data_IF_246797925366
#
_entry.id   IF_246797925366
#
_cell.length_a   1.000
_cell.length_b   1.000
_cell.length_c   1.000
_cell.angle_alpha   90.00
_cell.angle_beta   90.00
_cell.angle_gamma   90.00
#
_symmetry.space_group_name_H-M   'P 1'
#
loop_
_entity.id
_entity.type
_entity.pdbx_description
1 polymer ?
#
# COMPACT_ATOMS: atom_id res chain seq x y z
N UNK A 1 1.56 11.40 -21.80
CA UNK A 1 1.05 9.86 -20.49
C UNK A 1 0.48 9.87 -19.70
N UNK A 2 -0.45 8.62 -19.55
CA UNK A 2 -1.83 8.63 -18.58
C UNK A 2 -0.45 7.63 -17.36
N UNK A 3 -0.74 8.53 -15.90
CA UNK A 3 -0.27 7.75 -15.15
C UNK A 3 -1.07 6.72 -14.92
N UNK A 4 -0.70 5.29 -14.15
CA UNK A 4 -1.44 3.86 -13.93
C UNK A 4 -1.54 3.79 -12.56
N UNK A 5 -2.95 3.56 -11.94
CA UNK A 5 -2.61 3.64 -10.35
C UNK A 5 -2.98 2.15 -10.01
N UNK A 6 -2.50 1.61 -9.04
CA UNK A 6 -3.55 0.16 -8.30
C UNK A 6 -3.77 0.66 -7.39
N UNK A 7 -4.30 -0.29 -6.40
CA UNK A 7 -4.48 0.06 -4.86
C UNK A 7 -4.51 -1.51 -4.70
N UNK A 8 -3.16 -1.89 -3.47
CA UNK A 8 -2.96 -2.74 -2.95
C UNK A 8 -4.11 -3.60 -2.11
N UNK A 9 -4.39 -4.98 -1.94
CA UNK A 9 -5.61 -5.79 -1.55
C UNK A 9 -5.15 -5.69 -0.04
N UNK A 10 -5.60 -6.55 0.82
CA UNK A 10 -5.22 -6.73 2.59
C UNK A 10 -4.09 -7.73 2.82
N UNK A 11 -3.72 -8.44 1.54
CA UNK A 11 -2.43 -9.48 1.27
C UNK A 11 -1.05 -8.63 0.70
N UNK A 12 -1.83 -7.05 0.29
CA UNK A 12 -0.75 -6.54 0.09
C UNK A 12 -0.16 -6.56 -1.63
N UNK A 13 -0.93 -7.18 -2.70
CA UNK A 13 -0.85 -7.19 -3.93
C UNK A 13 -1.63 -6.80 -4.31
N UNK A 14 -1.28 -5.96 -5.56
CA UNK A 14 -1.76 -5.34 -6.94
C UNK A 14 -1.67 -5.69 -8.51
N UNK A 15 -2.48 -5.68 -9.18
CA UNK A 15 -1.91 -5.81 -10.66
C UNK A 15 -2.52 -4.96 -11.66
N UNK A 16 -1.73 -4.06 -11.94
CA UNK A 16 -1.68 -2.86 -12.82
C UNK A 16 -1.30 -3.57 -14.36
N UNK A 17 -2.41 -3.25 -15.27
CA UNK A 17 -2.40 -3.49 -16.67
C UNK A 17 -1.81 -2.22 -17.67
N UNK A 18 -0.28 -2.09 -17.97
CA UNK A 18 0.19 -0.81 -18.71
C UNK A 18 0.67 -1.22 -20.14
N UNK A 19 0.90 -0.64 -21.06
CA UNK A 19 1.37 -0.97 -22.25
C UNK A 19 3.15 -1.34 -21.47
N UNK A 20 3.37 -2.38 -22.95
CA UNK A 20 5.20 -2.24 -22.56
C UNK A 20 5.98 -0.81 -22.71
N UNK A 21 6.96 -0.95 -21.95
CA UNK A 21 8.17 0.42 -22.07
C UNK A 21 8.22 0.39 -20.61
N UNK A 22 8.93 1.65 -20.45
CA UNK A 22 9.91 2.07 -19.40
C UNK A 22 8.58 3.01 -18.56
N UNK A 23 8.72 2.87 -17.35
CA UNK A 23 7.80 3.41 -16.47
C UNK A 23 8.49 3.32 -15.02
N UNK A 24 8.06 4.59 -14.38
CA UNK A 24 8.70 5.03 -12.89
C UNK A 24 7.26 4.19 -12.09
N UNK A 25 8.00 3.18 -11.34
CA UNK A 25 6.75 2.81 -10.14
C UNK A 25 6.83 3.56 -9.39
N UNK A 26 6.25 4.30 -8.64
CA UNK A 26 5.86 4.83 -7.48
C UNK A 26 5.02 4.61 -5.74
N UNK A 27 5.46 3.86 -5.47
CA UNK A 27 4.89 3.06 -4.42
C UNK A 27 4.87 4.13 -2.83
N UNK A 28 3.23 4.33 -2.66
CA UNK A 28 3.46 5.02 -1.22
C UNK A 28 2.13 4.72 -0.10
N UNK A 29 2.32 4.84 0.83
CA UNK A 29 1.40 4.50 2.01
C UNK A 29 1.22 5.56 3.25
N UNK A 30 0.11 5.96 3.61
CA UNK A 30 0.11 6.68 4.59
C UNK A 30 1.19 7.17 5.54
N UNK A 31 1.54 5.83 6.34
CA UNK A 31 2.28 5.20 7.38
C UNK A 31 3.67 5.29 6.85
N UNK A 32 4.18 5.55 5.63
CA UNK A 32 5.79 5.36 4.92
C UNK A 32 6.02 6.97 5.34
N UNK A 33 7.62 7.05 5.55
CA UNK A 33 8.50 7.92 5.81
C UNK A 33 8.42 8.86 4.51
N UNK A 34 8.76 7.95 3.61
CA UNK A 34 9.21 8.38 1.87
C UNK A 34 8.40 7.47 1.21
N UNK A 35 8.22 7.65 -0.33
CA UNK A 35 7.78 7.34 -1.44
C UNK A 35 8.76 6.23 -1.96
N UNK A 36 8.69 5.03 -2.02
CA UNK A 36 9.41 4.12 -3.14
C UNK A 36 9.32 4.57 -4.13
N UNK A 37 10.26 4.78 -5.35
CA UNK A 37 10.32 5.20 -6.51
C UNK A 37 11.37 3.94 -7.54
N UNK A 38 10.70 3.78 -8.11
CA UNK A 38 11.46 2.76 -8.80
C UNK A 38 11.66 2.70 -10.25
N UNK A 39 12.62 2.91 -11.32
CA UNK A 39 12.64 2.86 -12.73
C UNK A 39 11.97 0.99 -13.26
N UNK A 40 11.09 0.46 -14.11
CA UNK A 40 10.65 -0.98 -13.95
C UNK A 40 10.64 -0.77 -15.65
N UNK A 41 11.13 -1.13 -16.69
CA UNK A 41 10.78 -1.77 -18.09
C UNK A 41 9.44 -3.21 -18.14
N UNK A 42 8.85 -2.53 -18.35
CA UNK A 42 7.26 -3.74 -18.80
C UNK A 42 7.88 -3.85 -20.39
N UNK A 43 8.07 -5.74 -20.07
CA UNK A 43 8.41 -6.34 -21.38
C UNK A 43 6.88 -7.10 -21.83
N UNK A 44 7.01 -7.53 -22.96
CA UNK A 44 5.84 -8.27 -23.24
C UNK A 44 6.12 -9.96 -22.69
N UNK A 45 6.58 -10.07 -21.36
CA UNK A 45 6.24 -11.08 -20.25
C UNK A 45 5.56 -11.36 -19.36
N UNK A 46 4.83 -12.68 -19.82
CA UNK A 46 3.84 -12.90 -18.08
C UNK A 46 4.76 -12.80 -17.12
N UNK A 47 5.92 -13.04 -16.84
CA UNK A 47 6.62 -12.61 -15.45
C UNK A 47 7.28 -11.05 -15.30
N UNK A 48 6.20 -10.39 -15.18
CA UNK A 48 6.76 -8.45 -14.88
C UNK A 48 6.47 -8.77 -13.02
N UNK A 49 6.86 -9.85 -12.44
CA UNK A 49 5.91 -9.43 -10.94
C UNK A 49 7.42 -8.60 -10.00
N UNK A 50 7.01 -8.32 -9.39
CA UNK A 50 7.64 -6.89 -8.54
C UNK A 50 7.45 -7.35 -7.03
N UNK A 51 8.56 -7.16 -6.29
CA UNK A 51 7.99 -7.38 -4.65
C UNK A 51 9.01 -6.55 -4.05
N UNK A 52 8.22 -5.59 -3.06
CA UNK A 52 8.79 -4.76 -2.35
C UNK A 52 8.47 -5.01 -0.64
N UNK A 53 9.42 -4.89 -0.58
CA UNK A 53 9.33 -4.49 1.34
C UNK A 53 8.94 -3.42 2.04
N UNK A 54 8.14 -2.60 2.59
CA UNK A 54 7.69 -1.85 2.84
C UNK A 54 7.53 -1.86 4.45
N UNK A 55 8.45 -1.09 5.24
CA UNK A 55 8.21 -0.68 6.59
C UNK A 55 7.36 0.55 6.80
N UNK A 56 6.40 0.31 7.12
CA UNK A 56 5.33 0.93 7.86
C UNK A 56 5.60 1.51 9.38
N UNK A 57 5.08 3.08 9.81
CA UNK A 57 5.44 3.53 10.90
C UNK A 57 4.17 2.38 11.90
N UNK A 58 4.29 2.62 13.24
CA UNK A 58 3.19 1.79 14.07
C UNK A 58 1.93 2.44 14.18
N UNK A 59 1.05 1.49 13.85
CA UNK A 59 -0.60 1.67 14.04
C UNK A 59 -0.71 2.30 15.85
N UNK A 60 -0.53 3.60 15.79
CA UNK A 60 -1.18 4.43 16.95
C UNK A 60 -2.79 4.40 16.88
N UNK A 61 -3.96 4.26 16.15
CA UNK A 61 -4.83 4.13 16.52
C UNK A 61 -5.63 4.07 17.41
N UNK A 62 -6.26 4.84 18.69
CA UNK A 62 -6.69 5.07 19.96
C UNK A 62 -7.65 3.93 19.63
N UNK A 63 -7.50 2.35 20.56
CA UNK A 63 -8.18 1.67 20.67
C UNK A 63 -9.40 2.38 21.73
N UNK A 64 -10.35 2.74 21.58
CA UNK A 64 -11.49 3.38 22.27
C UNK A 64 -11.92 1.99 23.02
N UNK A 65 -11.69 1.37 24.21
CA UNK A 65 -12.29 0.44 24.91
C UNK A 65 -13.98 0.41 24.64
N UNK A 66 -14.90 -0.39 25.02
CA UNK A 66 -15.99 -0.65 25.23
C UNK A 66 -16.32 0.44 26.29
N UNK A 67 -16.84 1.12 26.49
CA UNK A 67 -17.30 2.21 27.83
C UNK A 67 -17.78 1.17 29.18
N UNK A 68 -16.93 1.54 29.92
CA UNK A 68 -16.95 0.97 31.02
C UNK A 68 -18.44 1.83 31.52
N UNK A 69 -19.26 0.75 32.49
CA UNK A 69 -20.55 0.66 33.00
C UNK A 69 -20.58 2.11 33.08
N UNK A 70 -21.46 2.92 33.79
CA UNK A 70 -22.35 3.77 34.49
C UNK A 70 -22.32 3.19 36.03
N UNK A 71 -21.62 3.38 37.23
CA UNK A 71 -22.02 3.27 38.01
C UNK A 71 -23.41 2.92 38.73
N UNK A 72 -24.21 1.87 39.54
CA UNK A 72 -25.25 2.13 40.17
C UNK A 72 -25.04 2.06 42.02
N UNK A 73 -25.68 3.09 42.51
CA UNK A 73 -25.22 3.15 44.12
C UNK A 73 -26.74 2.28 44.45
N UNK A 74 -25.99 1.05 45.02
CA UNK A 74 -27.30 0.53 46.02
C UNK A 74 -27.27 0.56 47.85
#
# INVERSE_FOLDING_TARGET
>A
PTPWFGKTDGLGATIITAPVGRYRLQLWHPRMTAAITEEIVLAESPDNRREFTVTLKPDRRVRRGPAGKPGGYR
#
